data_IF_980848806588
#
_entry.id   IF_980848806588
#
_cell.length_a   1.000
_cell.length_b   1.000
_cell.length_c   1.000
_cell.angle_alpha   90.00
_cell.angle_beta   90.00
_cell.angle_gamma   90.00
#
_symmetry.space_group_name_H-M   'P 1'
#
loop_
_entity.id
_entity.type
_entity.pdbx_description
1 polymer ?
#
# COMPACT_ATOMS: atom_id res chain seq x y z
N UNK A 1 -4.86 -10.60 8.52
CA UNK A 1 -3.54 -11.04 7.64
C UNK A 1 -2.40 -11.32 7.49
N UNK A 2 -2.42 -12.45 7.23
CA UNK A 2 -0.59 -13.10 6.90
C UNK A 2 0.22 -12.57 5.37
N UNK A 3 1.03 -11.88 5.98
CA UNK A 3 2.30 -11.58 4.25
C UNK A 3 2.75 -12.75 3.99
N UNK A 4 3.34 -12.99 2.38
CA UNK A 4 4.13 -14.14 2.34
C UNK A 4 5.12 -13.75 1.19
N UNK A 5 6.20 -13.98 1.87
CA UNK A 5 7.20 -13.75 1.21
C UNK A 5 7.83 -11.93 1.21
N UNK A 6 6.88 -11.10 1.84
CA UNK A 6 7.34 -9.73 1.82
C UNK A 6 6.76 -9.20 3.45
N UNK A 7 7.01 -8.04 3.58
CA UNK A 7 6.72 -7.43 4.51
C UNK A 7 6.26 -6.16 4.01
N UNK A 8 5.19 -4.81 4.72
CA UNK A 8 5.43 -3.38 4.86
C UNK A 8 6.29 -2.90 5.79
N UNK A 9 6.76 -1.95 5.52
CA UNK A 9 7.35 -1.50 6.11
C UNK A 9 6.83 0.59 6.22
N UNK A 10 6.88 1.42 6.21
CA UNK A 10 6.23 2.37 6.73
C UNK A 10 5.74 3.41 5.69
N UNK A 11 6.89 3.38 4.31
CA UNK A 11 6.72 3.67 2.81
C UNK A 11 7.22 2.70 1.59
N UNK A 12 7.58 1.35 2.39
CA UNK A 12 8.00 0.67 1.35
C UNK A 12 7.42 -0.62 1.84
N UNK A 13 7.76 -1.76 0.75
CA UNK A 13 7.76 -3.39 0.99
C UNK A 13 8.77 -3.74 0.50
N UNK A 14 9.36 -5.15 1.78
CA UNK A 14 10.26 -5.44 2.08
C UNK A 14 10.18 -7.00 1.43
N UNK A 15 10.75 -7.37 0.36
CA UNK A 15 10.96 -8.64 -0.10
C UNK A 15 12.27 -9.35 -0.07
N UNK A 16 12.27 -10.40 0.16
CA UNK A 16 13.81 -11.11 0.36
C UNK A 16 15.27 -10.48 0.68
N UNK A 17 15.03 -9.83 2.10
CA UNK A 17 15.83 -8.65 2.51
C UNK A 17 15.93 -7.25 1.84
N UNK A 18 15.10 -7.13 0.65
CA UNK A 18 15.16 -5.22 -0.39
C UNK A 18 14.15 -4.88 -0.55
N UNK A 19 14.42 -3.63 0.62
CA UNK A 19 13.10 -3.29 0.21
C UNK A 19 13.15 -2.04 -1.60
N UNK A 20 11.32 -1.67 -1.39
CA UNK A 20 11.36 -0.97 -2.45
C UNK A 20 10.59 0.26 -1.90
N UNK A 21 11.22 1.57 -2.29
CA UNK A 21 10.80 2.61 -1.79
C UNK A 21 9.08 3.28 -2.84
N UNK A 22 8.08 3.01 -2.12
CA UNK A 22 6.74 3.50 -3.00
C UNK A 22 6.26 4.19 -2.79
N UNK A 23 7.20 5.21 -2.01
CA UNK A 23 7.22 6.96 -2.35
C UNK A 23 8.18 7.66 -2.93
N UNK A 24 9.37 6.96 -3.67
CA UNK A 24 10.18 7.83 -3.92
C UNK A 24 10.18 7.18 -5.55
N UNK A 25 10.23 5.68 -5.50
CA UNK A 25 10.62 5.26 -7.07
C UNK A 25 9.52 4.51 -7.81
N UNK A 26 8.13 4.40 -7.10
CA UNK A 26 7.21 4.43 -7.88
C UNK A 26 5.92 4.96 -7.64
N UNK A 27 5.36 4.72 -8.40
CA UNK A 27 3.32 5.53 -8.55
C UNK A 27 2.81 4.33 -8.45
N UNK A 28 1.79 4.36 -7.22
CA UNK A 28 0.41 3.90 -7.41
C UNK A 28 -0.64 4.51 -8.79
N UNK A 29 -0.54 3.18 -9.56
CA UNK A 29 -1.59 3.78 -11.05
C UNK A 29 -3.14 2.73 -10.75
N UNK A 30 -3.28 1.76 -9.66
CA UNK A 30 -4.37 0.77 -9.96
C UNK A 30 -4.59 0.63 -8.69
N UNK A 31 -5.88 1.19 -7.87
CA UNK A 31 -6.47 0.43 -7.08
C UNK A 31 -7.90 -0.01 -7.57
N UNK A 32 -7.52 -1.53 -7.09
CA UNK A 32 -9.28 -2.31 -7.65
C UNK A 32 -10.09 -3.52 -6.39
N UNK A 33 -11.00 -3.37 -6.31
CA UNK A 33 -11.87 -4.22 -5.38
C UNK A 33 -12.74 -5.01 -6.15
N UNK A 34 -12.43 -6.12 -6.25
CA UNK A 34 -13.25 -7.27 -6.56
C UNK A 34 -14.45 -7.78 -5.39
N UNK A 35 -15.69 -7.26 -5.61
CA UNK A 35 -16.49 -7.55 -4.53
C UNK A 35 -16.68 -9.13 -4.01
N UNK A 36 -17.36 -9.77 -5.72
CA UNK A 36 -17.55 -11.04 -5.72
C UNK A 36 -16.07 -12.07 -4.94
N UNK A 37 -15.12 -11.77 -5.42
CA UNK A 37 -13.78 -12.56 -5.21
C UNK A 37 -13.37 -12.06 -3.91
N UNK A 38 -13.75 -10.75 -3.24
CA UNK A 38 -13.29 -10.38 -2.17
C UNK A 38 -11.83 -10.10 -2.33
N UNK A 39 -11.30 -9.78 -3.69
CA UNK A 39 -9.78 -9.06 -3.84
C UNK A 39 -9.03 -7.75 -3.86
N UNK A 40 -8.71 -7.63 -3.23
CA UNK A 40 -7.75 -5.63 -2.96
C UNK A 40 -6.78 -6.20 -3.95
N UNK A 41 -6.54 -4.76 -5.31
CA UNK A 41 -5.32 -4.97 -6.13
C UNK A 41 -4.69 -3.37 -6.01
N UNK A 42 -3.50 -3.08 -5.53
CA UNK A 42 -2.90 -2.67 -5.62
C UNK A 42 -1.33 -2.27 -6.71
N UNK A 43 -1.24 -1.57 -7.60
CA UNK A 43 -0.10 -1.96 -8.78
C UNK A 43 0.69 -0.63 -8.47
N UNK A 44 1.49 -0.28 -8.44
CA UNK A 44 2.68 0.56 -8.05
C UNK A 44 3.63 0.38 -9.16
N UNK A 45 4.15 1.39 -10.44
CA UNK A 45 5.04 1.29 -11.38
C UNK A 45 6.15 2.24 -11.06
N UNK A 46 7.17 1.96 -11.58
CA UNK A 46 7.97 2.72 -11.64
C UNK A 46 8.28 3.96 -12.30
N UNK A 47 8.77 4.81 -11.64
CA UNK A 47 8.57 6.37 -12.42
C UNK A 47 9.78 6.33 -13.51
N UNK A 48 9.88 6.74 -14.76
CA UNK A 48 10.28 6.41 -15.52
C UNK A 48 11.61 7.81 -15.87
N UNK A 49 11.58 7.90 -14.80
CA UNK A 49 13.21 9.48 -14.83
C UNK A 49 14.59 8.64 -14.16
N UNK A 50 15.53 9.18 -14.93
CA UNK A 50 16.87 8.52 -15.17
C UNK A 50 17.37 9.00 -13.39
N UNK A 51 16.24 9.21 -12.28
CA UNK A 51 17.34 9.31 -10.76
C UNK A 51 16.81 8.18 -10.10
N UNK A 52 15.87 7.37 -10.76
CA UNK A 52 14.98 6.21 -10.11
C UNK A 52 16.15 4.86 -10.66
N UNK A 53 16.80 4.12 -9.60
CA UNK A 53 17.53 3.20 -9.78
C UNK A 53 17.01 2.57 -10.98
N UNK A 54 18.18 2.09 -11.71
CA UNK A 54 18.04 1.16 -13.30
C UNK A 54 17.42 -0.39 -12.79
N UNK A 55 18.25 -1.04 -11.46
CA UNK A 55 17.77 -2.00 -10.78
C UNK A 55 16.63 -1.89 -9.99
N UNK A 56 15.82 -1.05 -9.94
CA UNK A 56 14.16 -1.24 -9.34
C UNK A 56 13.27 -2.11 -10.16
N UNK A 57 12.65 -2.98 -9.61
CA UNK A 57 11.21 -3.51 -10.49
C UNK A 57 10.28 -2.35 -11.37
N UNK A 58 9.99 -2.47 -12.47
CA UNK A 58 9.15 -2.31 -13.45
C UNK A 58 8.24 -1.94 -12.72
N UNK A 59 7.31 -2.83 -11.90
CA UNK A 59 6.08 -2.99 -11.20
C UNK A 59 5.92 -3.87 -9.98
N UNK A 60 5.26 -3.27 -9.14
CA UNK A 60 5.07 -4.36 -7.90
C UNK A 60 3.59 -4.12 -7.51
N UNK A 61 2.69 -5.29 -7.67
CA UNK A 61 1.67 -5.57 -7.51
C UNK A 61 1.34 -6.43 -5.92
N UNK A 62 0.57 -5.43 -5.48
CA UNK A 62 0.19 -5.85 -4.14
C UNK A 62 -1.46 -6.68 -4.36
N UNK A 63 -1.39 -7.61 -3.96
CA UNK A 63 -2.82 -8.89 -3.49
C UNK A 63 -3.11 -8.79 -2.42
N UNK A 64 -4.84 -8.59 -2.15
CA UNK A 64 -5.27 -9.19 -0.94
C UNK A 64 -5.97 -9.75 -0.94
N UNK A 65 -6.17 -11.37 -0.52
CA UNK A 65 -7.63 -12.17 -0.87
C UNK A 65 -8.44 -12.37 0.53
N UNK A 66 -9.44 -12.46 0.65
CA UNK A 66 -10.35 -13.06 1.39
C UNK A 66 -10.84 -11.55 2.00
N UNK A 67 -10.61 -10.49 1.79
CA UNK A 67 -11.00 -9.06 2.45
C UNK A 67 -12.25 -9.43 3.01
N UNK A 68 -12.11 -8.90 4.37
CA UNK A 68 -13.13 -8.78 5.71
C UNK A 68 -13.15 -7.25 5.71
N UNK A 69 -12.65 -6.23 5.67
CA UNK A 69 -12.50 -5.24 5.67
C UNK A 69 -11.67 -3.87 4.37
N UNK A 70 -12.73 -3.31 3.64
CA UNK A 70 -12.10 -2.21 2.90
C UNK A 70 -13.04 -0.73 2.95
N UNK A 71 -12.04 0.29 2.81
CA UNK A 71 -12.54 1.18 3.14
C UNK A 71 -11.66 2.03 1.99
N UNK A 72 -12.19 3.28 1.15
CA UNK A 72 -11.01 4.02 0.50
C UNK A 72 -12.02 5.16 1.21
N UNK A 73 -11.21 6.44 1.55
CA UNK A 73 -11.70 7.75 2.36
C UNK A 73 -10.88 8.73 1.85
N UNK A 74 -11.76 9.34 0.86
CA UNK A 74 -10.32 10.66 0.35
C UNK A 74 -10.64 12.03 0.63
N UNK A 75 -9.51 12.95 1.17
CA UNK A 75 -9.93 14.03 1.77
C UNK A 75 -9.98 15.09 0.30
N UNK A 76 -11.17 16.13 0.66
CA UNK A 76 -10.76 17.10 -0.67
C UNK A 76 -9.66 18.10 -0.24
N UNK A 77 -8.59 17.71 -0.39
CA UNK A 77 -7.17 18.65 -0.34
C UNK A 77 -7.14 19.49 -1.47
N UNK A 78 -7.85 21.21 -1.53
CA UNK A 78 -7.71 21.89 -2.78
C UNK A 78 -6.07 21.56 -2.98
N UNK A 79 -5.96 21.04 -4.61
CA UNK A 79 -5.11 20.49 -5.01
C UNK A 79 -3.40 21.27 -4.48
N UNK A 80 -2.98 20.37 -4.09
CA UNK A 80 -1.79 21.14 -4.04
C UNK A 80 -0.93 20.68 -5.78
N UNK A 81 -0.43 21.96 -6.28
CA UNK A 81 -0.19 21.32 -7.49
C UNK A 81 1.10 20.62 -7.67
N UNK A 82 1.22 19.24 -8.10
CA UNK A 82 2.21 18.48 -7.76
C UNK A 82 1.93 16.76 -7.28
N UNK A 83 2.44 16.16 -7.68
CA UNK A 83 2.30 14.37 -7.94
C UNK A 83 1.24 13.59 -6.66
N UNK A 84 0.40 13.61 -6.56
CA UNK A 84 -0.29 12.85 -5.43
C UNK A 84 -0.63 11.17 -5.74
N UNK A 85 0.08 11.01 -6.75
CA UNK A 85 0.09 9.66 -6.89
C UNK A 85 0.90 8.50 -5.88
N UNK A 86 1.75 8.97 -5.10
CA UNK A 86 2.44 8.34 -3.92
C UNK A 86 2.37 7.96 -2.95
N UNK A 87 2.65 7.09 -1.96
CA UNK A 87 2.15 6.59 -0.56
C UNK A 87 2.81 7.68 0.21
N UNK A 88 2.34 8.22 1.18
CA UNK A 88 2.61 9.17 2.52
C UNK A 88 3.20 8.46 3.19
N UNK A 89 2.24 7.13 4.16
CA UNK A 89 2.72 6.53 4.84
C UNK A 89 1.76 5.22 4.76
N UNK A 90 2.55 4.11 5.53
CA UNK A 90 1.69 2.47 5.82
C UNK A 90 2.19 2.91 7.15
N UNK A 91 0.62 2.60 7.59
CA UNK A 91 0.25 1.69 9.20
C UNK A 91 -0.79 0.62 9.54
N UNK A 92 -0.57 1.13 10.48
CA UNK A 92 -1.68 -0.20 11.26
C UNK A 92 -2.92 0.44 11.94
N UNK A 93 -3.94 0.12 12.37
CA UNK A 93 -5.20 0.22 13.17
C UNK A 93 -5.43 -0.93 13.93
N UNK A 94 -6.08 -1.08 15.01
CA UNK A 94 -6.79 -2.09 15.40
C UNK A 94 -8.21 -1.82 14.79
N UNK A 95 -8.79 -3.01 14.98
CA UNK A 95 -10.20 -3.08 14.60
C UNK A 95 -11.27 -2.34 14.43
N UNK A 96 -11.66 -2.10 15.92
CA UNK A 96 -12.72 -0.57 16.25
C UNK A 96 -12.05 0.08 16.29
N UNK A 97 -11.04 0.41 16.22
CA UNK A 97 -10.10 1.57 16.48
C UNK A 97 -10.87 2.73 15.14
N UNK A 98 -10.64 4.02 14.94
CA UNK A 98 -10.84 5.08 13.81
C UNK A 98 -9.76 5.12 13.15
N UNK A 99 -9.64 4.82 11.79
CA UNK A 99 -8.47 5.10 10.98
C UNK A 99 -8.04 5.68 11.27
N UNK A 100 -8.03 7.43 11.97
CA UNK A 100 -7.17 8.29 11.89
C UNK A 100 -6.00 8.31 13.05
N UNK A 101 -6.42 7.55 13.90
CA UNK A 101 -5.41 6.52 15.50
C UNK A 101 -4.61 5.70 14.93
N UNK A 102 -4.32 5.34 13.69
CA UNK A 102 -3.70 4.65 13.07
C UNK A 102 -1.97 5.11 13.38
N UNK A 103 -1.31 4.66 13.52
CA UNK A 103 0.09 4.12 13.95
C UNK A 103 1.28 3.35 13.15
N UNK A 104 2.22 3.68 13.34
CA UNK A 104 3.43 3.17 12.73
C UNK A 104 4.18 2.05 13.01
N UNK A 105 4.78 1.30 12.61
CA UNK A 105 4.86 -0.34 13.46
C UNK A 105 5.14 -1.37 12.14
N UNK A 106 6.74 -1.82 13.02
CA UNK A 106 7.65 -2.43 11.94
C UNK A 106 6.64 -4.22 12.57
N UNK A 107 5.74 -4.00 13.00
CA UNK A 107 4.93 -5.30 13.94
C UNK A 107 4.05 -5.27 13.59
N UNK A 108 3.10 -5.76 12.35
CA UNK A 108 2.11 -6.08 12.24
C UNK A 108 1.29 -6.84 12.81
N UNK A 109 0.08 -6.99 13.36
CA UNK A 109 -0.19 -7.86 13.93
C UNK A 109 -1.29 -8.87 12.76
N UNK A 110 -1.71 -10.18 13.05
CA UNK A 110 -2.58 -10.56 12.16
C UNK A 110 -4.02 -10.12 11.67
N UNK A 111 -4.77 -9.34 13.37
CA UNK A 111 -5.74 -8.55 13.45
C UNK A 111 -5.80 -7.31 13.14
N UNK A 112 -4.45 -6.77 13.03
CA UNK A 112 -4.47 -5.18 12.52
C UNK A 112 -5.22 -5.49 11.38
N UNK A 113 -5.63 -3.87 11.57
CA UNK A 113 -6.09 -3.36 9.68
C UNK A 113 -5.34 -2.75 9.18
N UNK A 114 -4.43 -2.36 7.96
CA UNK A 114 -3.37 -1.79 7.49
C UNK A 114 -4.20 -1.09 6.97
N UNK A 115 -3.90 0.74 7.24
CA UNK A 115 -3.60 1.46 7.10
C UNK A 115 -2.75 2.53 5.83
N UNK A 116 -3.17 2.50 4.67
CA UNK A 116 -2.01 3.29 3.67
C UNK A 116 -2.61 4.81 3.20
N UNK A 117 -1.87 5.29 3.38
CA UNK A 117 -2.25 7.12 2.81
C UNK A 117 -1.36 7.59 1.75
N UNK A 118 -1.87 8.36 0.95
CA UNK A 118 -1.38 8.86 0.04
C UNK A 118 -1.23 9.83 -0.15
N UNK A 119 -0.12 10.79 -0.41
CA UNK A 119 -0.44 12.73 -0.75
C UNK A 119 -1.05 12.88 -1.48
N UNK A 120 -1.97 12.40 -2.25
CA UNK A 120 -3.41 13.11 -2.42
C UNK A 120 -4.18 12.93 -1.84
N UNK A 121 -4.07 13.04 -0.10
CA UNK A 121 -5.14 11.99 0.79
C UNK A 121 -5.90 11.72 0.46
N UNK A 122 -6.20 11.00 -0.01
CA UNK A 122 -6.70 9.29 -0.27
C UNK A 122 -6.17 8.89 0.78
N UNK A 123 -6.76 7.44 1.50
CA UNK A 123 -6.19 6.82 2.66
C UNK A 123 -7.51 5.77 2.43
N UNK A 124 -6.79 4.49 2.50
CA UNK A 124 -7.14 3.04 2.37
C UNK A 124 -6.85 2.28 3.77
N UNK A 125 -8.13 1.43 3.99
CA UNK A 125 -7.98 0.27 5.35
C UNK A 125 -8.33 -0.32 4.53
N UNK A 126 -7.36 -1.35 5.00
CA UNK A 126 -7.42 -3.20 4.89
C UNK A 126 -7.29 -4.11 5.01
N UNK A 127 -8.41 -5.31 5.71
CA UNK A 127 -8.12 -6.14 6.54
C UNK A 127 -8.49 -7.51 5.65
N UNK A 128 -7.78 -8.35 5.61
CA UNK A 128 -7.72 -9.61 4.87
C UNK A 128 -7.15 -10.93 5.67
N UNK A 129 -7.39 -11.70 5.25
CA UNK A 129 -7.08 -13.26 5.71
C UNK A 129 -5.68 -12.98 4.68
N UNK A 130 -4.89 -12.76 3.94
CA UNK A 130 -4.06 -12.56 3.53
C UNK A 130 -3.18 -11.85 2.42
N UNK A 131 -2.48 -11.71 2.69
CA UNK A 131 -1.62 -10.28 1.27
C UNK A 131 -0.36 -10.70 0.76
N UNK A 132 -0.65 -10.83 -0.58
CA UNK A 132 0.70 -11.50 -1.72
C UNK A 132 1.81 -10.24 -2.08
N UNK A 133 3.12 -10.27 -2.69
CA UNK A 133 3.20 -9.23 -4.02
C UNK A 133 4.26 -10.26 -4.91
N UNK A 134 3.73 -9.20 -5.80
CA UNK A 134 4.23 -9.72 -7.10
C UNK A 134 5.30 -8.79 -7.85
N UNK A 135 6.83 -9.43 -7.95
CA UNK A 135 7.91 -7.79 -8.46
C UNK A 135 8.31 -8.19 -9.95
N UNK A 136 8.39 -7.10 -10.64
CA UNK A 136 8.10 -7.44 -12.18
C UNK A 136 8.91 -6.42 -12.57
N UNK A 137 10.76 -7.07 -13.40
CA UNK A 137 11.68 -6.28 -13.96
C UNK A 137 11.21 -5.92 -14.68
#
# INVERSE_FOLDING_TARGET
MQFHDFVFGHIEIEVNDRAYDLHNFYQARTITYDIVDRTALLIFTRWPEAWVPDEEASKIIISFHEVSYFSATGQDHESVEGDSHVIHSIGVVEPDADTQTFYLTDKIKPDHHLVICFESGLTLRVQASEARSEIIF
#
